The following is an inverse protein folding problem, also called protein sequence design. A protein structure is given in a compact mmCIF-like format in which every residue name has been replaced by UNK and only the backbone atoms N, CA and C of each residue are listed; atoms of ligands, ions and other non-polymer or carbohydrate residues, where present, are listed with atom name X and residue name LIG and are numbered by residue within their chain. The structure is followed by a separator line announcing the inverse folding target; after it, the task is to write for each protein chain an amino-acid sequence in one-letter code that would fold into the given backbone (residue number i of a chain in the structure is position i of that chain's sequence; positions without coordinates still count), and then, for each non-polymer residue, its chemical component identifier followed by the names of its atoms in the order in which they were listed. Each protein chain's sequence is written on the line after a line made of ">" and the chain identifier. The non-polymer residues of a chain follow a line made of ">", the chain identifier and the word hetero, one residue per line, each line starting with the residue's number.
data_IF_408978387243
#
_entry.id   IF_408978387243
#
_cell.length_a   1.000
_cell.length_b   1.000
_cell.length_c   1.000
_cell.angle_alpha   90.00
_cell.angle_beta   90.00
_cell.angle_gamma   90.00
#
_symmetry.space_group_name_H-M   'P 1'
#
loop_
_entity.id
_entity.type
_entity.pdbx_description
1 polymer ?
#
# COMPACT_ATOMS: atom_id res chain seq x y z
N UNK A 1 -7.37 -3.41 -26.89
CA UNK A 1 -6.11 -3.37 -27.27
C UNK A 1 -5.22 -2.54 -26.37
N UNK A 2 -5.78 -1.11 -25.93
CA UNK A 2 -4.94 -0.29 -25.12
C UNK A 2 -4.71 -1.06 -23.75
N UNK A 3 -5.76 -1.53 -23.02
CA UNK A 3 -5.98 -1.84 -22.05
C UNK A 3 -5.23 -2.93 -21.28
N UNK A 4 -4.98 -3.94 -22.23
CA UNK A 4 -4.31 -4.79 -22.19
C UNK A 4 -2.76 -4.67 -21.93
N UNK A 5 -2.35 -3.87 -22.90
CA UNK A 5 -0.86 -3.27 -22.45
C UNK A 5 -0.26 -2.50 -21.04
N UNK A 6 -1.53 -1.75 -20.80
CA UNK A 6 -1.42 -0.95 -19.39
C UNK A 6 -1.54 -1.96 -18.61
N UNK A 7 -2.32 -3.19 -18.17
CA UNK A 7 -2.53 -4.04 -17.82
C UNK A 7 -1.50 -4.46 -17.25
N UNK A 8 -0.48 -5.37 -18.01
CA UNK A 8 0.82 -6.10 -18.14
C UNK A 8 1.50 -5.11 -17.90
N UNK A 9 1.85 -3.78 -18.21
CA UNK A 9 2.69 -2.62 -17.53
C UNK A 9 2.73 -2.65 -15.87
N UNK A 10 1.17 -2.36 -15.41
CA UNK A 10 1.30 -2.63 -14.05
C UNK A 10 1.60 -3.95 -13.54
N UNK A 11 1.45 -5.16 -13.90
CA UNK A 11 1.69 -6.24 -13.31
C UNK A 11 3.62 -6.37 -12.86
N UNK A 12 4.17 -5.47 -14.30
CA UNK A 12 5.52 -5.81 -14.56
C UNK A 12 6.05 -5.02 -13.90
N UNK A 13 5.15 -3.40 -12.97
CA UNK A 13 6.00 -2.54 -11.67
C UNK A 13 5.59 -3.03 -10.57
N UNK A 14 4.55 -3.89 -9.86
CA UNK A 14 3.79 -4.98 -9.14
C UNK A 14 4.97 -5.99 -8.67
N UNK A 15 5.34 -6.77 -10.26
CA UNK A 15 5.94 -7.81 -9.76
C UNK A 15 7.30 -6.90 -9.45
N UNK A 16 8.14 -6.09 -9.84
CA UNK A 16 9.38 -5.45 -9.53
C UNK A 16 9.60 -5.09 -8.58
N UNK A 17 8.36 -4.43 -7.53
CA UNK A 17 8.35 -3.93 -6.50
C UNK A 17 8.37 -5.28 -5.16
N UNK A 18 7.60 -6.54 -5.54
CA UNK A 18 7.33 -7.42 -4.99
C UNK A 18 9.14 -8.55 -4.70
N UNK A 19 9.32 -7.92 -5.92
CA UNK A 19 10.73 -8.59 -6.35
C UNK A 19 12.13 -8.33 -5.84
N UNK A 20 12.56 -6.82 -5.57
CA UNK A 20 13.41 -5.85 -5.23
C UNK A 20 13.21 -6.16 -4.03
N UNK A 21 14.93 -6.48 -3.60
CA UNK A 21 15.44 -6.36 -2.10
C UNK A 21 15.33 -4.73 -1.39
N UNK A 22 15.90 -4.16 -1.98
CA UNK A 22 15.30 -2.95 -1.79
C UNK A 22 14.17 -2.29 -0.77
N UNK A 23 12.91 -2.97 -1.52
CA UNK A 23 11.69 -2.52 -0.68
C UNK A 23 11.50 -2.99 0.27
N UNK A 24 10.92 -2.52 1.23
CA UNK A 24 10.30 -2.64 2.87
C UNK A 24 9.26 -3.48 2.83
N UNK A 25 9.96 -4.91 3.46
CA UNK A 25 8.98 -6.38 3.91
C UNK A 25 7.32 -5.97 4.25
N UNK A 26 7.42 -4.98 4.82
CA UNK A 26 6.21 -4.55 5.05
C UNK A 26 4.84 -3.57 3.79
N UNK A 27 6.08 -2.67 3.04
CA UNK A 27 5.42 -2.06 1.88
C UNK A 27 4.88 -3.59 1.11
N UNK A 28 5.85 -4.40 1.08
CA UNK A 28 5.92 -5.77 0.03
C UNK A 28 4.18 -6.45 0.70
N UNK A 29 4.53 -6.47 2.04
CA UNK A 29 2.92 -7.38 2.43
C UNK A 29 2.02 -6.72 2.87
N UNK A 30 1.93 -5.38 2.67
CA UNK A 30 0.88 -4.63 2.13
C UNK A 30 0.29 -5.03 0.57
N UNK A 31 0.96 -4.68 0.28
CA UNK A 31 1.02 -4.63 -1.18
C UNK A 31 0.28 -5.97 -1.91
N UNK A 32 0.68 -7.10 -1.56
CA UNK A 32 0.29 -8.23 -1.18
C UNK A 32 -1.15 -8.70 -1.09
N UNK A 33 -1.31 -7.96 0.18
CA UNK A 33 -2.50 -8.19 1.10
C UNK A 33 -3.60 -6.67 -0.08
N UNK A 34 -3.43 -6.14 -1.02
CA UNK A 34 -4.06 -5.49 -1.31
C UNK A 34 -4.28 -6.00 -2.99
N UNK A 35 -3.77 -7.17 -2.98
CA UNK A 35 -3.64 -7.88 -4.11
C UNK A 35 -4.69 -8.80 -4.29
N UNK A 36 -4.93 -9.30 -2.82
CA UNK A 36 -5.56 -10.63 -2.57
C UNK A 36 -7.41 -10.08 -2.21
N UNK A 37 -7.36 -8.55 -1.69
CA UNK A 37 -8.44 -8.13 -1.64
C UNK A 37 -8.81 -7.67 -3.08
N UNK A 38 -8.12 -7.52 -4.15
CA UNK A 38 -8.81 -6.93 -5.48
C UNK A 38 -8.53 -8.15 -6.52
N UNK A 39 -9.26 -9.10 -6.43
CA UNK A 39 -8.45 -10.12 -7.58
C UNK A 39 -9.49 -9.83 -8.85
N UNK A 40 -8.07 -10.08 -9.79
CA UNK A 40 -8.57 -9.85 -11.49
C UNK A 40 -8.47 -8.43 -11.37
N UNK A 41 -7.99 -7.09 -10.45
CA UNK A 41 -7.75 -5.49 -10.51
C UNK A 41 -6.60 -5.02 -10.07
N UNK A 42 -5.16 -5.52 -10.66
CA UNK A 42 -4.42 -5.13 -10.24
C UNK A 42 -3.77 -3.34 -10.08
N UNK A 43 -4.44 -3.09 -10.67
CA UNK A 43 -4.84 -1.13 -10.55
C UNK A 43 -5.10 -0.97 -9.66
N UNK A 44 -6.59 -1.73 -8.91
CA UNK A 44 -7.15 -1.23 -8.18
C UNK A 44 -6.15 -1.37 -6.77
N UNK A 45 -5.43 -2.72 -6.59
CA UNK A 45 -4.77 -3.04 -5.68
C UNK A 45 -3.64 -2.01 -5.27
N UNK A 46 -2.90 -1.85 -6.45
CA UNK A 46 -1.46 -0.58 -6.11
C UNK A 46 -2.36 0.64 -5.91
N UNK A 47 -3.34 0.79 -6.17
CA UNK A 47 -4.13 2.39 -6.07
C UNK A 47 -4.05 2.27 -4.69
N UNK A 48 -5.00 1.06 -3.81
CA UNK A 48 -5.47 1.07 -2.58
C UNK A 48 -4.12 1.43 -1.49
N UNK A 49 -2.81 0.48 -2.33
CA UNK A 49 -1.72 0.76 -1.38
C UNK A 49 -0.97 1.67 -1.17
N UNK A 50 -0.98 2.76 -2.44
CA UNK A 50 -0.37 3.69 -3.04
C UNK A 50 -1.16 4.95 -1.91
N UNK A 51 -2.50 4.52 -1.97
CA UNK A 51 -3.75 5.71 -0.78
C UNK A 51 -3.17 5.41 0.91
N UNK A 52 -2.63 4.62 0.93
CA UNK A 52 -2.53 3.65 2.23
C UNK A 52 -1.14 4.12 2.46
N UNK A 53 0.11 4.49 1.69
CA UNK A 53 1.20 4.55 1.76
C UNK A 53 0.86 6.11 1.93
N UNK A 54 0.37 7.12 1.00
CA UNK A 54 0.00 8.88 1.16
C UNK A 54 -0.56 8.78 2.90
N UNK A 55 -0.98 8.23 3.63
CA UNK A 55 -1.43 8.41 4.82
C UNK A 55 -0.30 8.24 5.69
N UNK A 56 0.85 9.62 5.60
CA UNK A 56 1.74 9.70 6.80
C UNK A 56 1.01 10.15 7.94
N UNK A 57 0.75 8.96 9.28
CA UNK A 57 0.79 9.65 10.46
C UNK A 57 -0.82 10.22 10.23
N UNK A 58 -1.67 9.19 10.74
CA UNK A 58 -2.63 8.84 12.25
C UNK A 58 -1.59 8.41 13.34
N UNK A 59 -0.29 9.53 13.77
CA UNK A 59 0.25 8.73 14.81
C UNK A 59 -0.84 8.94 15.92
N UNK A 60 -0.73 7.51 17.16
CA UNK A 60 -1.41 7.74 18.28
C UNK A 60 -1.42 9.45 18.78
N UNK A 61 -2.42 9.37 18.85
CA UNK A 61 -3.11 10.94 19.97
C UNK A 61 -3.00 9.84 21.09
N UNK A 62 -1.93 10.02 21.73
CA UNK A 62 -1.85 10.28 23.35
C UNK A 62 -1.29 11.52 23.48
N UNK A 63 -2.72 11.94 23.44
CA UNK A 63 -2.74 13.21 23.65
C UNK A 63 -3.79 13.84 24.37
N UNK A 64 -4.70 13.03 25.31
CA UNK A 64 -5.98 13.36 26.25
C UNK A 64 -6.04 12.69 27.62
N UNK A 65 -5.08 12.70 28.55
CA UNK A 65 -5.36 12.13 29.51
C UNK A 65 -4.44 13.11 30.55
N UNK A 66 -4.71 14.24 31.34
CA UNK A 66 -4.48 15.51 32.06
C UNK A 66 -3.24 15.11 33.16
N UNK A 67 -2.64 15.96 33.45
CA UNK A 67 -2.11 15.80 34.70
C UNK A 67 -2.57 17.46 35.56
N UNK A 68 -3.12 17.46 36.14
CA UNK A 68 -3.76 18.45 36.80
C UNK A 68 -3.79 17.84 38.68
N UNK A 69 -2.46 17.98 39.26
CA UNK A 69 -2.63 18.11 40.59
C UNK A 69 -3.50 18.79 41.67
N UNK A 70 -4.09 18.49 42.62
CA UNK A 70 -4.96 19.08 43.78
C UNK A 70 -4.11 19.17 44.78
#
# INVERSE_FOLDING_TARGET
>A
MQEEGFRRQIMGVISHVLSDEGTDMDVRMALLRRLGENPGSPEQALLAHLRDCRRPGTGPDQGSAAPGPV
#
